data_IF_275799833739
#
_entry.id   IF_275799833739
#
_cell.length_a   1.000
_cell.length_b   1.000
_cell.length_c   1.000
_cell.angle_alpha   90.00
_cell.angle_beta   90.00
_cell.angle_gamma   90.00
#
_symmetry.space_group_name_H-M   'P 1'
#
loop_
_entity.id
_entity.type
_entity.pdbx_description
1 polymer ?
#
# COMPACT_ATOMS: atom_id res chain seq x y z
N UNK A 1 1.24 -11.65 -38.00
CA UNK A 1 0.94 -9.89 -38.30
C UNK A 1 1.45 -9.26 -37.55
N UNK A 2 2.58 -8.12 -37.80
CA UNK A 2 2.79 -7.76 -36.48
C UNK A 2 1.70 -6.15 -36.55
N UNK A 3 1.32 -5.84 -35.36
CA UNK A 3 0.25 -4.87 -35.00
C UNK A 3 1.80 -3.38 -34.55
N UNK A 4 1.10 -2.32 -35.45
CA UNK A 4 2.13 -1.46 -35.35
C UNK A 4 1.46 -0.40 -34.33
N UNK A 5 2.12 0.05 -33.10
CA UNK A 5 1.75 0.93 -32.15
C UNK A 5 2.12 2.57 -32.62
N UNK A 6 0.69 3.08 -32.61
CA UNK A 6 0.96 4.34 -32.85
C UNK A 6 1.55 5.21 -31.62
N UNK A 7 1.74 5.79 -31.51
CA UNK A 7 2.17 6.88 -29.88
C UNK A 7 1.39 8.26 -30.83
N UNK A 8 1.46 9.06 -29.91
CA UNK A 8 1.35 10.90 -29.49
C UNK A 8 1.60 11.46 -30.85
N UNK A 9 2.63 11.60 -31.45
CA UNK A 9 3.42 12.07 -32.56
C UNK A 9 2.90 11.17 -34.14
N UNK A 10 2.10 9.93 -34.04
CA UNK A 10 1.75 9.77 -35.16
C UNK A 10 1.14 10.37 -36.36
N UNK A 11 1.30 10.09 -37.71
CA UNK A 11 0.54 11.06 -38.67
C UNK A 11 -0.76 11.17 -38.79
N UNK A 12 -1.41 9.74 -38.59
CA UNK A 12 -3.05 9.11 -38.55
C UNK A 12 -3.46 10.27 -37.48
N UNK A 13 -3.92 10.68 -37.94
CA UNK A 13 -5.28 11.85 -37.00
C UNK A 13 -6.17 10.90 -36.35
N UNK A 14 -6.41 10.75 -35.28
CA UNK A 14 -7.55 9.97 -34.49
C UNK A 14 -8.70 11.03 -34.84
N UNK A 15 -9.91 10.06 -34.74
CA UNK A 15 -11.44 11.02 -34.93
C UNK A 15 -11.52 11.66 -33.70
N UNK A 16 -12.26 12.52 -33.37
CA UNK A 16 -12.53 13.46 -32.29
C UNK A 16 -13.23 12.98 -30.83
N UNK A 17 -13.45 11.68 -31.29
CA UNK A 17 -14.57 11.19 -30.19
C UNK A 17 -14.00 9.98 -28.99
N UNK A 18 -12.94 9.40 -29.22
CA UNK A 18 -12.73 8.41 -28.13
C UNK A 18 -12.09 8.74 -26.72
N UNK A 19 -12.24 8.59 -25.99
CA UNK A 19 -11.43 9.02 -24.55
C UNK A 19 -10.18 8.34 -24.61
N UNK A 20 -9.35 9.32 -24.50
CA UNK A 20 -7.59 8.61 -24.59
C UNK A 20 -7.50 7.83 -23.68
N UNK A 21 -6.95 6.95 -23.89
CA UNK A 21 -6.57 5.96 -23.26
C UNK A 21 -5.56 6.37 -22.07
N UNK A 22 -5.71 6.16 -20.89
CA UNK A 22 -5.09 6.33 -19.74
C UNK A 22 -3.41 5.61 -20.17
N UNK A 23 -2.58 6.25 -19.98
CA UNK A 23 -1.16 5.56 -19.45
C UNK A 23 -1.40 4.42 -19.00
N UNK A 24 0.06 3.22 -19.26
CA UNK A 24 -0.40 2.27 -18.17
C UNK A 24 0.53 2.33 -17.87
N UNK A 25 1.08 3.52 -17.07
CA UNK A 25 1.47 4.20 -15.87
C UNK A 25 0.79 5.04 -15.35
N UNK A 26 -0.15 5.15 -15.62
CA UNK A 26 -1.25 5.69 -14.86
C UNK A 26 -1.79 5.30 -13.42
N UNK A 27 -0.91 5.76 -12.10
CA UNK A 27 -1.15 4.93 -10.74
C UNK A 27 0.05 3.79 -10.56
N UNK A 28 0.75 4.27 -11.16
CA UNK A 28 2.24 3.18 -11.27
C UNK A 28 3.12 3.88 -9.81
N UNK A 29 3.02 3.00 -8.64
CA UNK A 29 3.73 3.47 -7.46
C UNK A 29 5.09 2.50 -7.20
N UNK A 30 6.15 3.69 -6.89
CA UNK A 30 7.42 2.98 -6.21
C UNK A 30 7.13 2.05 -4.74
N UNK A 31 7.52 0.97 -5.01
CA UNK A 31 7.91 0.08 -3.60
C UNK A 31 8.94 0.92 -2.87
N UNK A 32 7.98 1.79 -1.51
CA UNK A 32 8.33 2.62 -0.48
C UNK A 32 9.99 1.75 0.04
N UNK A 33 9.66 0.48 0.21
CA UNK A 33 10.78 -0.35 0.46
C UNK A 33 11.60 -0.71 -0.53
N UNK A 34 11.85 0.69 -0.75
CA UNK A 34 13.36 0.53 -2.27
C UNK A 34 14.45 -0.12 -1.43
N UNK A 35 15.51 0.84 -2.77
CA UNK A 35 17.12 0.10 -2.36
C UNK A 35 17.82 1.08 -1.38
N UNK A 36 17.31 1.77 -0.64
CA UNK A 36 17.61 2.42 0.78
C UNK A 36 17.44 1.21 1.51
N UNK A 37 16.44 0.72 1.93
CA UNK A 37 15.89 -0.64 3.16
C UNK A 37 16.84 -1.48 2.56
N UNK A 38 16.72 -2.02 1.26
CA UNK A 38 17.47 -3.58 1.46
C UNK A 38 18.79 -2.90 1.52
N UNK A 39 20.17 -2.26 1.59
CA UNK A 39 21.26 -1.84 1.51
C UNK A 39 21.37 -2.00 3.42
N UNK A 40 20.41 -1.89 4.46
CA UNK A 40 20.98 -2.18 5.45
C UNK A 40 20.63 -3.99 6.15
N UNK A 41 20.74 -4.59 4.86
CA UNK A 41 20.77 -5.87 5.09
C UNK A 41 22.51 -6.23 5.28
N UNK A 42 22.98 -5.61 4.22
CA UNK A 42 24.23 -5.46 4.58
C UNK A 42 25.20 -5.46 5.67
N UNK A 43 25.16 -4.47 6.56
CA UNK A 43 26.15 -5.14 7.57
C UNK A 43 25.48 -5.95 8.46
N UNK A 44 24.19 -6.70 8.49
CA UNK A 44 24.47 -8.05 9.25
C UNK A 44 25.27 -9.19 8.72
N UNK A 45 25.16 -9.51 7.18
CA UNK A 45 26.13 -10.29 6.63
C UNK A 45 27.32 -10.17 6.40
N UNK A 46 28.31 -8.72 6.23
CA UNK A 46 29.16 -8.35 5.86
C UNK A 46 29.21 -8.91 7.52
N UNK A 47 29.09 -8.62 8.93
CA UNK A 47 29.69 -8.70 9.91
C UNK A 47 29.56 -10.15 10.32
N UNK A 48 29.05 -11.13 9.41
CA UNK A 48 28.90 -12.37 9.89
C UNK A 48 30.26 -12.91 9.20
N UNK A 49 30.64 -12.68 8.26
CA UNK A 49 31.01 -12.64 6.99
C UNK A 49 32.98 -12.61 7.71
N UNK A 50 32.80 -11.05 8.51
CA UNK A 50 33.86 -10.79 8.51
C UNK A 50 34.45 -11.14 10.10
N UNK A 51 33.74 -12.43 10.78
CA UNK A 51 33.45 -12.98 12.06
C UNK A 51 34.27 -14.28 11.90
N UNK A 52 34.07 -15.00 10.98
CA UNK A 52 34.22 -16.31 10.63
C UNK A 52 35.58 -16.73 11.44
N UNK A 53 36.49 -16.01 11.39
CA UNK A 53 37.98 -16.62 11.94
C UNK A 53 38.19 -15.72 13.34
N UNK A 54 36.78 -15.35 14.03
CA UNK A 54 37.11 -14.72 15.36
C UNK A 54 37.04 -15.47 16.67
N UNK A 55 37.16 -16.63 16.40
CA UNK A 55 36.62 -18.08 16.90
C UNK A 55 35.22 -18.00 17.67
N UNK A 56 35.05 -18.65 18.75
CA UNK A 56 33.31 -19.40 19.00
C UNK A 56 32.72 -18.08 19.41
N UNK A 57 33.19 -17.25 20.92
CA UNK A 57 32.49 -16.09 21.12
C UNK A 57 32.84 -15.14 20.39
N UNK A 58 33.38 -14.79 19.82
CA UNK A 58 33.56 -13.58 18.50
C UNK A 58 32.40 -13.87 17.51
N UNK A 59 32.45 -15.03 16.80
CA UNK A 59 31.40 -15.68 16.09
C UNK A 59 30.25 -15.54 16.78
N UNK A 60 29.73 -15.94 17.71
CA UNK A 60 28.86 -16.11 18.83
C UNK A 60 28.00 -14.43 18.78
N UNK A 61 28.60 -13.63 19.14
CA UNK A 61 28.54 -12.20 19.37
C UNK A 61 28.19 -11.41 17.86
N UNK A 62 28.70 -11.79 16.94
CA UNK A 62 28.44 -11.51 15.60
C UNK A 62 26.90 -11.78 14.73
N UNK A 63 27.05 -13.25 15.33
CA UNK A 63 25.54 -13.50 14.99
C UNK A 63 24.41 -13.07 15.36
N UNK A 64 24.37 -12.68 16.93
CA UNK A 64 23.43 -12.31 17.58
C UNK A 64 23.33 -10.70 16.88
N UNK A 65 24.26 -10.17 16.99
CA UNK A 65 24.13 -8.62 16.52
C UNK A 65 23.81 -8.93 14.96
N UNK A 66 24.15 -9.26 14.28
CA UNK A 66 23.15 -9.75 12.50
C UNK A 66 22.12 -9.87 12.71
N UNK A 67 21.80 -11.10 13.80
CA UNK A 67 20.57 -11.24 14.14
C UNK A 67 19.14 -9.96 14.21
N UNK A 68 20.16 -9.15 14.79
CA UNK A 68 19.53 -8.10 15.83
C UNK A 68 19.12 -6.97 14.39
N UNK A 69 20.31 -6.83 13.46
CA UNK A 69 20.17 -6.12 12.39
C UNK A 69 19.47 -6.68 11.64
N UNK A 70 19.69 -7.72 11.47
CA UNK A 70 18.64 -8.19 9.99
C UNK A 70 17.03 -7.78 10.82
N UNK A 71 16.86 -8.33 11.73
CA UNK A 71 15.53 -7.85 12.41
C UNK A 71 15.06 -6.26 12.04
N UNK A 72 16.12 -5.56 12.54
CA UNK A 72 15.85 -3.98 12.07
C UNK A 72 15.51 -3.68 10.85
N UNK A 73 16.50 -4.51 10.16
CA UNK A 73 15.56 -3.70 8.85
C UNK A 73 14.44 -4.31 7.86
N UNK A 74 14.64 -5.65 8.41
CA UNK A 74 12.66 -6.18 7.99
C UNK A 74 11.73 -5.69 8.83
N UNK A 75 11.93 -5.06 10.19
CA UNK A 75 11.24 -4.12 10.85
C UNK A 75 11.27 -2.42 10.06
N UNK A 76 11.93 -2.22 9.68
CA UNK A 76 11.80 -1.24 8.96
C UNK A 76 11.10 -1.30 7.91
N UNK A 77 11.49 -2.08 6.82
CA UNK A 77 10.92 -2.35 5.54
C UNK A 77 9.35 -2.57 5.88
N UNK A 78 9.21 -2.96 6.94
CA UNK A 78 7.64 -3.31 6.77
C UNK A 78 6.86 -1.79 7.18
N UNK A 79 7.76 -1.13 7.97
CA UNK A 79 7.45 0.18 8.81
C UNK A 79 7.21 1.27 7.26
N UNK A 80 8.27 1.37 6.62
CA UNK A 80 8.42 2.25 5.13
C UNK A 80 6.85 1.78 4.38
N UNK A 81 6.58 0.57 4.27
CA UNK A 81 5.07 0.04 3.49
C UNK A 81 3.93 0.66 4.31
N UNK A 82 3.96 0.47 5.51
CA UNK A 82 2.92 0.65 6.39
C UNK A 82 2.66 2.44 6.66
N UNK A 83 3.53 3.15 6.99
CA UNK A 83 3.46 4.56 6.56
C UNK A 83 3.38 5.37 4.95
N UNK A 84 3.45 4.27 3.74
CA UNK A 84 3.14 4.90 2.08
C UNK A 84 1.84 4.42 2.08
N UNK A 85 1.37 3.44 3.08
CA UNK A 85 -0.14 2.85 3.02
C UNK A 85 -1.01 3.69 3.48
N UNK A 86 -0.66 4.49 5.09
CA UNK A 86 -1.34 5.35 5.64
C UNK A 86 -1.39 6.93 4.75
N UNK A 87 -0.07 7.07 4.71
CA UNK A 87 -0.05 8.55 3.14
C UNK A 87 -1.14 8.56 2.13
N UNK A 88 -1.10 7.30 1.88
CA UNK A 88 -1.52 7.20 0.07
C UNK A 88 -3.36 7.54 0.86
N UNK A 89 -3.55 6.89 1.67
CA UNK A 89 -5.23 7.26 2.13
C UNK A 89 -5.41 8.82 3.13
N UNK A 90 -6.95 9.23 2.79
CA UNK A 90 -6.81 10.51 3.14
C UNK A 90 -7.69 9.72 4.90
N UNK A 91 -8.49 8.93 4.57
CA UNK A 91 -8.47 8.21 6.30
C UNK A 91 -7.82 7.53 6.69
N UNK A 92 -7.04 7.07 7.67
CA UNK A 92 -6.27 6.23 7.65
C UNK A 92 -5.83 5.82 9.31
N UNK A 93 -5.87 4.88 10.08
CA UNK A 93 -5.57 4.35 11.31
C UNK A 93 -4.04 4.75 11.63
N UNK A 94 -3.29 5.23 12.71
CA UNK A 94 -2.02 5.18 12.59
C UNK A 94 -1.86 3.61 12.87
N UNK A 95 -0.45 3.13 12.26
CA UNK A 95 0.02 1.80 12.50
C UNK A 95 0.04 1.15 14.27
N UNK A 96 -0.42 0.37 14.07
CA UNK A 96 -1.02 -0.46 15.56
C UNK A 96 0.54 -0.69 16.45
N UNK A 97 1.97 -0.45 15.72
CA UNK A 97 3.40 -0.64 16.18
C UNK A 97 4.17 0.12 16.08
N UNK A 98 4.68 1.25 16.29
CA UNK A 98 5.91 2.19 15.65
C UNK A 98 7.59 0.88 14.85
N UNK A 99 7.08 0.86 13.82
CA UNK A 99 7.70 -0.14 13.26
C UNK A 99 9.13 0.28 13.00
N UNK A 100 9.31 2.03 12.42
CA UNK A 100 10.46 2.71 12.10
C UNK A 100 11.41 2.47 13.67
N UNK A 101 10.72 3.36 14.64
CA UNK A 101 10.99 3.30 15.93
C UNK A 101 11.70 2.24 16.36
N UNK A 102 11.12 0.80 16.66
CA UNK A 102 11.59 -0.37 16.92
C UNK A 102 12.69 -0.45 16.40
N UNK A 103 12.64 -0.32 14.75
CA UNK A 103 13.78 -0.86 13.66
C UNK A 103 15.01 0.18 14.62
N UNK A 104 14.51 1.35 14.42
CA UNK A 104 15.97 2.33 14.82
C UNK A 104 16.60 2.09 16.75
N UNK A 105 15.96 1.56 17.21
CA UNK A 105 16.22 1.07 18.72
C UNK A 105 17.01 -0.38 18.57
N UNK A 106 16.31 -1.43 17.44
CA UNK A 106 16.99 -2.96 17.32
C UNK A 106 18.73 -2.17 16.74
N UNK A 107 18.49 -1.51 15.93
CA UNK A 107 20.23 -0.88 15.18
C UNK A 107 20.70 -0.39 15.85
N UNK A 108 20.61 0.62 16.79
CA UNK A 108 21.37 1.06 17.95
C UNK A 108 21.76 -0.49 18.61
N UNK A 109 20.89 -0.88 19.48
CA UNK A 109 21.07 -2.52 19.88
C UNK A 109 22.60 -3.20 19.29
N UNK A 110 22.29 -3.74 17.62
CA UNK A 110 22.75 -4.48 17.37
C UNK A 110 24.07 -3.98 16.57
N UNK A 111 24.23 -2.35 16.89
CA UNK A 111 25.70 -1.90 16.41
C UNK A 111 26.68 -1.73 18.09
N UNK A 112 25.59 -1.42 19.06
CA UNK A 112 26.64 -1.82 20.21
C UNK A 112 26.76 -2.98 20.20
N UNK A 113 26.58 -4.17 19.57
CA UNK A 113 26.98 -5.64 20.13
C UNK A 113 27.97 -5.73 19.06
N UNK A 114 27.68 -5.39 17.64
CA UNK A 114 28.44 -5.76 16.95
C UNK A 114 30.26 -4.55 17.49
N UNK A 115 29.85 -3.60 17.68
CA UNK A 115 30.95 -2.59 18.46
C UNK A 115 31.91 -3.76 19.68
N UNK A 116 30.76 -4.20 20.44
CA UNK A 116 30.95 -4.42 21.69
C UNK A 116 32.39 -6.09 21.16
N UNK A 117 31.89 -6.73 19.97
CA UNK A 117 32.85 -7.80 19.92
C UNK A 117 34.43 -7.45 19.18
N UNK A 118 34.63 -5.93 18.93
CA UNK A 118 35.92 -5.40 18.76
C UNK A 118 36.73 -5.42 20.17
N UNK A 119 35.42 -4.60 20.84
CA UNK A 119 36.18 -4.16 22.42
C UNK A 119 36.54 -5.36 23.37
N UNK A 120 35.93 -6.27 23.18
CA UNK A 120 35.96 -7.72 23.93
C UNK A 120 37.31 -8.52 23.90
N UNK A 121 37.81 -8.29 22.66
CA UNK A 121 39.23 -8.67 22.34
C UNK A 121 39.86 -8.30 23.26
N UNK A 122 40.04 -6.89 23.33
CA UNK A 122 41.12 -6.12 24.27
C UNK A 122 41.54 -6.53 25.57
N UNK A 123 43.01 -5.76 26.34
CA UNK A 123 43.37 -6.08 27.15
C UNK A 123 42.15 -5.52 28.48
N UNK A 124 41.85 -4.25 28.16
CA UNK A 124 40.79 -3.26 28.99
C UNK A 124 39.89 -2.86 28.11
N UNK A 125 38.89 -4.12 28.36
CA UNK A 125 37.45 -3.56 27.44
C UNK A 125 36.42 -2.41 28.32
N UNK A 126 36.08 -1.69 26.85
CA UNK A 126 35.38 -0.80 27.63
C UNK A 126 33.70 -0.44 27.10
N UNK A 127 32.72 -0.50 27.38
CA UNK A 127 31.42 -0.55 27.74
C UNK A 127 31.16 1.22 27.07
N UNK A 128 32.19 1.81 26.92
CA UNK A 128 31.93 3.25 26.41
C UNK A 128 31.69 3.51 25.00
N UNK A 129 32.33 3.03 24.63
CA UNK A 129 32.62 3.33 22.79
C UNK A 129 31.75 2.56 22.51
N UNK A 130 31.31 1.38 22.62
CA UNK A 130 30.12 0.06 21.81
C UNK A 130 28.89 1.29 22.21
N UNK A 131 28.53 1.51 22.90
CA UNK A 131 27.24 2.72 23.57
C UNK A 131 27.27 3.93 22.81
N UNK A 132 28.20 4.84 22.62
CA UNK A 132 28.40 5.82 21.87
C UNK A 132 27.67 5.70 20.10
N UNK A 133 28.70 4.37 19.76
CA UNK A 133 28.38 3.95 18.41
C UNK A 133 26.48 3.64 18.25
N UNK A 134 26.37 2.90 19.43
CA UNK A 134 24.81 2.33 19.26
C UNK A 134 24.15 4.11 19.10
N UNK A 135 24.03 4.68 20.29
CA UNK A 135 23.55 5.82 20.38
C UNK A 135 23.48 6.71 18.69
N UNK A 136 25.06 6.71 18.28
CA UNK A 136 25.29 7.40 16.94
C UNK A 136 24.55 7.00 15.72
N UNK A 137 24.29 5.47 16.23
CA UNK A 137 23.19 4.28 14.88
C UNK A 137 22.08 4.81 15.01
N UNK A 138 21.37 4.45 16.37
CA UNK A 138 19.74 5.33 16.53
C UNK A 138 19.47 6.44 16.05
N UNK A 139 20.53 7.26 16.06
CA UNK A 139 20.16 8.67 16.10
C UNK A 139 19.80 9.03 14.51
N UNK A 140 21.06 8.63 13.90
CA UNK A 140 21.45 8.76 12.67
C UNK A 140 20.25 7.97 11.65
N UNK A 141 19.57 6.48 11.95
CA UNK A 141 19.24 5.88 11.96
C UNK A 141 17.37 6.30 11.56
N UNK A 142 17.46 6.73 12.53
CA UNK A 142 15.77 7.60 13.28
C UNK A 142 15.64 8.84 11.88
N UNK A 143 17.09 9.85 12.33
CA UNK A 143 17.24 10.56 11.28
C UNK A 143 16.44 10.89 9.51
N UNK A 144 16.98 9.11 9.30
CA UNK A 144 17.56 8.78 7.80
C UNK A 144 15.93 7.99 7.47
N UNK A 145 15.25 7.31 8.47
CA UNK A 145 13.98 7.02 8.00
C UNK A 145 12.33 7.81 8.54
N UNK A 146 12.69 8.78 9.74
CA UNK A 146 12.15 8.87 10.03
C UNK A 146 11.08 8.08 11.15
N UNK A 147 10.21 9.12 12.15
CA UNK A 147 9.00 8.24 13.20
C UNK A 147 8.21 7.52 11.88
N UNK A 148 7.40 6.89 12.98
CA UNK A 148 6.03 6.47 12.11
C UNK A 148 5.26 7.68 12.37
N UNK A 149 3.61 7.65 11.90
CA UNK A 149 2.67 8.45 12.08
C UNK A 149 2.10 7.86 13.39
N UNK A 150 1.80 8.79 14.08
CA UNK A 150 1.56 8.60 15.82
C UNK A 150 0.11 9.33 16.18
N UNK A 151 -0.61 9.60 14.96
CA UNK A 151 -2.49 9.80 15.23
C UNK A 151 -3.19 9.52 13.58
N UNK A 152 -4.07 9.47 14.24
CA UNK A 152 -4.84 8.97 12.82
C UNK A 152 -5.12 10.42 12.00
N UNK A 153 -6.08 9.80 10.76
CA UNK A 153 -5.65 11.23 9.85
C UNK A 153 -7.54 10.98 8.95
N UNK A 154 -7.84 12.35 9.17
CA UNK A 154 -9.04 12.39 8.65
C UNK A 154 -10.07 12.00 9.31
N UNK A 155 -9.91 11.51 10.71
CA UNK A 155 -10.87 10.84 11.96
C UNK A 155 -11.61 12.31 13.02
N UNK A 156 -11.65 13.33 12.31
CA UNK A 156 -11.88 14.40 13.03
C UNK A 156 -13.64 14.64 12.50
N UNK A 157 -14.59 15.06 13.77
CA UNK A 157 -16.18 15.40 13.29
C UNK A 157 -16.77 14.39 12.78
N UNK A 158 -16.90 13.53 12.57
CA UNK A 158 -17.45 12.62 12.09
C UNK A 158 -17.83 11.20 12.76
N UNK A 159 -18.58 10.64 13.70
CA UNK A 159 -18.96 9.62 14.49
C UNK A 159 -17.75 8.53 14.34
N UNK A 160 -17.28 8.62 14.94
CA UNK A 160 -15.48 7.52 14.70
C UNK A 160 -15.73 6.03 14.87
N UNK A 161 -16.93 5.70 15.32
CA UNK A 161 -17.49 4.25 14.96
C UNK A 161 -18.17 3.91 13.31
N UNK A 162 -18.42 4.97 12.51
CA UNK A 162 -18.42 5.11 11.08
C UNK A 162 -17.15 5.00 10.18
N UNK A 163 -16.25 5.75 11.15
CA UNK A 163 -15.00 5.74 10.12
C UNK A 163 -14.19 4.83 10.27
N UNK A 164 -14.02 4.09 11.40
CA UNK A 164 -13.44 2.80 12.08
C UNK A 164 -14.05 1.53 11.61
N UNK A 165 -15.87 1.34 10.71
CA UNK A 165 -16.05 0.56 10.15
C UNK A 165 -15.65 0.88 8.44
N UNK A 166 -15.32 2.28 8.33
CA UNK A 166 -15.19 2.01 6.91
C UNK A 166 -13.78 1.91 6.38
N UNK A 167 -12.72 2.13 7.60
CA UNK A 167 -11.48 1.78 7.37
C UNK A 167 -10.95 0.79 7.32
N UNK A 168 -11.57 -0.59 8.09
CA UNK A 168 -11.65 -1.99 7.96
C UNK A 168 -12.11 -2.71 6.81
N UNK A 169 -13.52 -2.21 6.61
CA UNK A 169 -14.19 -2.57 5.07
C UNK A 169 -13.08 -2.33 3.79
N UNK A 170 -12.55 -0.86 3.61
CA UNK A 170 -11.35 -0.71 3.01
C UNK A 170 -9.82 -1.46 2.86
N UNK A 171 -9.70 -1.89 4.06
CA UNK A 171 -8.32 -2.69 4.50
C UNK A 171 -8.92 -4.60 4.19
N UNK A 172 -10.01 -4.60 4.07
CA UNK A 172 -10.14 -6.17 3.56
C UNK A 172 -10.49 -5.94 1.82
N UNK A 173 -10.91 -4.77 1.65
CA UNK A 173 -11.05 -4.95 0.19
C UNK A 173 -9.81 -4.37 -0.41
N UNK A 174 -8.75 -4.07 -0.02
CA UNK A 174 -7.05 -4.00 -0.74
C UNK A 174 -6.76 -5.24 -0.38
N UNK A 175 -7.16 -6.31 0.63
CA UNK A 175 -6.67 -7.35 0.83
C UNK A 175 -7.22 -7.99 -0.12
N UNK A 176 -8.04 -8.04 -0.83
CA UNK A 176 -8.91 -9.51 -1.89
C UNK A 176 -8.11 -8.62 -2.65
N UNK A 177 -8.17 -7.20 -3.36
CA UNK A 177 -7.40 -6.62 -4.42
C UNK A 177 -6.17 -7.39 -4.54
N UNK A 178 -4.86 -7.63 -3.65
CA UNK A 178 -3.46 -7.80 -3.67
C UNK A 178 -3.86 -9.83 -3.98
N UNK A 179 -4.89 -10.40 -3.34
CA UNK A 179 -4.60 -11.32 -3.18
C UNK A 179 -5.45 -12.10 -4.89
N UNK A 180 -5.62 -11.14 -5.54
CA UNK A 180 -6.05 -11.24 -6.66
C UNK A 180 -5.00 -11.10 -7.90
N UNK A 181 -4.33 -10.18 -7.64
CA UNK A 181 -2.64 -9.93 -8.20
C UNK A 181 -1.67 -11.14 -8.05
N UNK A 182 -1.72 -11.41 -6.74
CA UNK A 182 -0.74 -12.66 -6.13
C UNK A 182 -1.48 -13.56 -7.16
N UNK A 183 -3.05 -14.08 -7.17
CA UNK A 183 -3.28 -15.20 -7.54
C UNK A 183 -3.00 -15.32 -9.54
N UNK A 184 -3.20 -14.51 -9.92
CA UNK A 184 -2.94 -13.96 -11.70
C UNK A 184 -2.04 -14.82 -12.20
N UNK A 185 -1.09 -13.94 -11.79
CA UNK A 185 0.24 -14.66 -12.04
C UNK A 185 0.83 -16.19 -12.63
N UNK A 186 -0.07 -16.72 -11.71
CA UNK A 186 -0.12 -18.18 -11.91
C UNK A 186 -0.70 -18.76 -13.21
N UNK A 187 -1.39 -17.83 -13.87
CA UNK A 187 -2.43 -17.89 -15.44
C UNK A 187 -1.19 -17.69 -16.32
N UNK A 188 -0.11 -17.12 -16.69
CA UNK A 188 0.90 -16.64 -17.44
C UNK A 188 0.17 -16.55 -18.40
N UNK A 189 -0.71 -15.91 -18.37
CA UNK A 189 -1.68 -14.93 -19.70
C UNK A 189 -1.59 -13.27 -19.44
N UNK A 190 -0.78 -12.61 -20.11
CA UNK A 190 -0.13 -11.20 -19.92
C UNK A 190 -1.32 -10.21 -19.86
N UNK A 191 -2.58 -10.80 -21.19
CA UNK A 191 -3.92 -10.14 -20.90
C UNK A 191 -4.48 -9.79 -20.00
N UNK A 192 -4.97 -11.06 -19.36
CA UNK A 192 -5.54 -11.43 -18.34
C UNK A 192 -5.08 -10.70 -17.03
N UNK A 193 -3.85 -10.61 -16.64
CA UNK A 193 -3.21 -9.77 -15.84
C UNK A 193 -3.54 -8.82 -15.95
N UNK A 194 -3.17 -7.93 -16.68
CA UNK A 194 -3.62 -6.31 -16.86
C UNK A 194 -4.93 -6.37 -17.21
N UNK A 195 -6.33 -7.28 -17.66
CA UNK A 195 -7.48 -7.10 -17.04
C UNK A 195 -7.94 -7.33 -16.04
N UNK A 196 -7.01 -7.74 -15.11
CA UNK A 196 -7.32 -7.65 -13.53
C UNK A 196 -6.79 -6.40 -12.79
N UNK A 197 -5.63 -6.29 -13.33
CA UNK A 197 -5.65 -4.43 -13.05
C UNK A 197 -6.45 -3.76 -13.47
N UNK A 198 -6.94 -3.56 -14.87
CA UNK A 198 -7.94 -2.86 -15.13
C UNK A 198 -9.11 -2.80 -14.23
N UNK A 199 -9.21 -4.06 -13.63
CA UNK A 199 -11.02 -4.56 -12.63
C UNK A 199 -10.16 -3.47 -11.26
N UNK A 200 -8.86 -3.47 -10.97
CA UNK A 200 -8.24 -2.93 -9.62
C UNK A 200 -8.66 -1.71 -10.03
N UNK A 201 -8.17 -0.99 -10.81
CA UNK A 201 -8.25 0.50 -10.76
C UNK A 201 -9.75 1.15 -10.51
N UNK A 202 -10.59 0.15 -11.42
CA UNK A 202 -12.04 0.91 -10.98
C UNK A 202 -12.88 0.29 -9.96
N UNK A 203 -12.16 -1.10 -8.79
CA UNK A 203 -12.40 -1.18 -7.83
C UNK A 203 -11.95 -0.02 -6.49
N UNK A 204 -10.52 0.24 -6.38
CA UNK A 204 -10.25 1.50 -5.52
C UNK A 204 -10.66 2.73 -6.27
N UNK A 205 -11.40 3.12 -7.64
CA UNK A 205 -12.22 4.59 -7.78
C UNK A 205 -13.18 4.56 -6.76
N UNK A 206 -14.08 3.06 -6.53
CA UNK A 206 -14.87 2.76 -5.57
C UNK A 206 -14.61 3.21 -4.26
N UNK A 207 -13.37 2.32 -3.70
CA UNK A 207 -13.12 2.50 -2.57
C UNK A 207 -12.57 3.97 -1.92
N UNK A 208 -11.60 4.90 -3.11
CA UNK A 208 -11.49 6.08 -2.69
C UNK A 208 -12.85 6.63 -2.39
N UNK A 209 -14.12 6.65 -3.05
CA UNK A 209 -15.29 7.41 -2.89
C UNK A 209 -15.89 7.55 -1.14
N UNK A 210 -15.88 5.94 -1.04
CA UNK A 210 -16.31 5.91 -0.15
C UNK A 210 -15.56 6.02 1.46
N UNK A 211 -14.01 6.23 1.04
CA UNK A 211 -12.86 6.94 1.89
C UNK A 211 -13.46 8.22 2.05
N UNK A 212 -14.22 8.84 0.86
CA UNK A 212 -14.14 10.56 0.86
C UNK A 212 -15.67 10.62 1.43
N UNK A 213 -16.62 9.84 1.25
CA UNK A 213 -17.82 9.92 1.99
C UNK A 213 -18.28 9.02 3.02
N UNK A 214 -17.95 8.63 4.40
CA UNK A 214 -18.51 7.50 5.16
C UNK A 214 -19.87 7.23 5.08
N UNK A 215 -20.80 8.09 4.62
CA UNK A 215 -22.23 7.38 4.12
C UNK A 215 -22.14 6.55 3.08
N UNK A 216 -21.41 6.17 2.38
CA UNK A 216 -22.22 5.72 1.06
C UNK A 216 -21.46 4.50 1.50
N UNK A 217 -20.71 3.88 2.15
CA UNK A 217 -20.47 2.91 2.99
C UNK A 217 -21.68 1.95 2.76
N UNK A 218 -22.66 2.53 3.13
CA UNK A 218 -24.04 1.54 3.39
C UNK A 218 -24.90 0.86 1.74
N UNK A 219 -24.02 1.96 0.74
CA UNK A 219 -24.32 1.29 -0.57
C UNK A 219 -23.65 0.48 -1.52
N UNK A 220 -22.28 0.81 -0.69
CA UNK A 220 -20.99 0.41 -1.54
C UNK A 220 -21.08 -1.14 -0.86
N UNK A 221 -20.99 -1.31 0.21
CA UNK A 221 -20.93 -2.43 1.16
C UNK A 221 -20.76 -3.96 0.22
N UNK A 222 -21.64 -4.19 -0.51
CA UNK A 222 -22.03 -5.44 -1.47
C UNK A 222 -20.93 -5.52 -1.82
N UNK A 223 -20.20 -3.78 -2.69
CA UNK A 223 -19.27 -4.38 -3.89
C UNK A 223 -17.98 -4.70 -3.23
N UNK A 224 -17.39 -4.02 -1.81
CA UNK A 224 -16.62 -3.98 -1.46
C UNK A 224 -16.73 -5.39 -0.61
N UNK A 225 -17.52 -5.82 -0.22
CA UNK A 225 -17.04 -7.30 0.66
C UNK A 225 -17.83 -7.94 -0.02
N UNK A 226 -18.63 -8.63 -0.83
CA UNK A 226 -19.45 -9.77 -1.60
C UNK A 226 -18.74 -9.58 -2.33
N UNK A 227 -18.62 -8.58 -3.37
CA UNK A 227 -18.01 -8.89 -4.95
C UNK A 227 -16.80 -8.92 -5.21
N UNK A 228 -15.43 -8.21 -4.21
CA UNK A 228 -14.92 -8.20 -4.07
C UNK A 228 -13.95 -9.90 -3.61
N UNK A 229 -14.65 -10.26 -2.55
CA UNK A 229 -14.73 -11.48 -1.78
C UNK A 229 -14.90 -12.76 -3.35
N UNK A 230 -15.99 -12.57 -4.01
CA UNK A 230 -16.29 -13.66 -4.91
C UNK A 230 -15.16 -13.56 -6.31
N UNK A 231 -14.55 -12.09 -6.28
CA UNK A 231 -13.79 -11.78 -7.57
C UNK A 231 -12.03 -12.41 -7.17
N UNK A 232 -11.83 -12.18 -6.05
CA UNK A 232 -10.64 -12.74 -5.34
C UNK A 232 -10.72 -14.74 -5.64
N UNK A 233 -12.42 -15.24 -5.09
CA UNK A 233 -12.36 -16.76 -5.24
C UNK A 233 -12.57 -17.03 -6.78
N UNK A 234 -13.08 -16.53 -7.95
CA UNK A 234 -12.84 -16.61 -8.97
C UNK A 234 -11.26 -16.71 -9.75
N UNK A 235 -10.99 -15.78 -9.21
CA UNK A 235 -9.75 -15.07 -9.65
C UNK A 235 -8.43 -16.46 -9.18
N UNK A 236 -8.07 -17.20 -7.82
CA UNK A 236 -7.98 -18.06 -8.13
C UNK A 236 -8.11 -19.22 -8.10
N UNK A 237 -9.61 -20.01 -8.61
CA UNK A 237 -10.03 -20.61 -9.36
C UNK A 237 -9.71 -20.70 -10.64
N UNK A 238 -9.73 -19.71 -11.73
CA UNK A 238 -9.59 -19.56 -12.75
C UNK A 238 -8.20 -19.76 -13.11
N UNK A 239 -7.10 -19.15 -12.02
CA UNK A 239 -5.45 -19.16 -12.15
C UNK A 239 -5.16 -20.73 -12.31
N UNK A 240 -5.69 -21.24 -11.28
CA UNK A 240 -5.69 -23.33 -10.94
C UNK A 240 -6.42 -23.60 -12.11
N UNK A 241 -7.40 -23.59 -12.92
CA UNK A 241 -7.79 -24.19 -14.18
C UNK A 241 -7.16 -23.82 -14.89
N UNK A 242 -6.67 -22.42 -15.32
CA UNK A 242 -5.95 -21.90 -16.78
C UNK A 242 -4.65 -22.86 -16.72
N UNK A 243 -3.28 -22.31 -15.96
CA UNK A 243 -2.27 -23.26 -15.66
C UNK A 243 -2.29 -24.18 -15.77
N UNK A 244 -3.18 -25.20 -15.97
CA UNK A 244 -3.20 -26.45 -16.17
C UNK A 244 -3.48 -27.07 -17.40
N UNK A 245 -5.36 -26.12 -17.84
CA UNK A 245 -5.58 -27.06 -18.93
C UNK A 245 -5.56 -26.22 -20.33
N UNK A 246 -5.01 -24.53 -20.15
CA UNK A 246 -4.91 -23.61 -20.83
C UNK A 246 -6.39 -23.17 -21.84
N UNK A 247 -7.33 -23.42 -21.06
CA UNK A 247 -8.99 -23.91 -21.61
C UNK A 247 -9.69 -22.47 -22.05
N UNK A 248 -9.37 -22.44 -23.59
CA UNK A 248 -9.87 -20.51 -23.45
C UNK A 248 -11.82 -20.51 -23.41
N UNK A 249 -12.40 -21.68 -22.82
CA UNK A 249 -13.86 -21.20 -22.66
C UNK A 249 -13.33 -20.72 -21.16
N UNK A 250 -12.89 -21.37 -20.12
CA UNK A 250 -12.50 -20.63 -18.84
C UNK A 250 -11.77 -19.33 -18.59
N UNK A 251 -11.18 -18.77 -19.85
CA UNK A 251 -10.65 -17.41 -20.41
C UNK A 251 -11.98 -16.86 -20.79
N UNK A 252 -12.40 -16.92 -21.43
CA UNK A 252 -13.49 -16.34 -21.77
C UNK A 252 -14.86 -16.22 -20.81
N UNK A 253 -15.15 -17.26 -20.14
CA UNK A 253 -16.13 -16.77 -18.85
C UNK A 253 -15.41 -15.90 -17.64
N UNK A 254 -14.34 -15.90 -17.79
CA UNK A 254 -13.63 -15.19 -16.41
C UNK A 254 -13.41 -13.53 -16.84
N UNK A 255 -13.10 -13.04 -18.38
CA UNK A 255 -13.16 -12.21 -18.72
C UNK A 255 -14.34 -11.51 -19.07
N UNK A 256 -15.74 -12.37 -19.10
CA UNK A 256 -16.62 -11.58 -18.88
C UNK A 256 -17.22 -11.29 -17.94
N UNK A 257 -16.72 -12.33 -16.27
CA UNK A 257 -17.03 -11.82 -15.19
C UNK A 257 -16.54 -10.35 -14.94
N UNK A 258 -14.96 -10.40 -14.72
CA UNK A 258 -14.17 -8.89 -14.87
C UNK A 258 -15.20 -7.62 -15.73
N UNK A 259 -15.71 -8.17 -16.16
CA UNK A 259 -16.16 -6.80 -17.39
C UNK A 259 -17.41 -6.57 -16.79
N UNK A 260 -18.55 -7.51 -16.78
CA UNK A 260 -19.60 -7.50 -15.53
C UNK A 260 -19.09 -6.89 -14.56
N UNK A 261 -18.37 -7.01 -13.14
CA UNK A 261 -17.30 -6.86 -12.41
C UNK A 261 -16.86 -4.90 -12.30
N UNK A 262 -16.63 -4.75 -13.10
CA UNK A 262 -16.31 -3.75 -13.80
C UNK A 262 -17.41 -2.55 -14.19
N UNK A 263 -18.14 -2.96 -15.01
CA UNK A 263 -18.88 -1.97 -15.35
C UNK A 263 -20.17 -1.54 -14.29
N UNK A 264 -20.33 -2.71 -13.27
CA UNK A 264 -21.06 -2.53 -12.10
C UNK A 264 -20.79 -1.90 -10.60
N UNK A 265 -19.13 -1.88 -10.57
CA UNK A 265 -18.15 -1.15 -9.80
C UNK A 265 -18.30 0.31 -10.27
N UNK A 266 -18.15 1.19 -11.60
CA UNK A 266 -18.25 1.84 -12.04
C UNK A 266 -19.34 2.35 -11.95
N UNK A 267 -20.17 1.74 -12.40
CA UNK A 267 -21.57 2.52 -12.18
C UNK A 267 -22.38 2.80 -10.71
N UNK A 268 -22.03 1.57 -9.73
CA UNK A 268 -21.91 2.38 -8.21
C UNK A 268 -21.18 3.30 -8.17
N UNK A 269 -19.82 3.71 -8.35
CA UNK A 269 -19.21 4.98 -8.14
C UNK A 269 -19.77 6.63 -8.77
N UNK A 270 -20.35 5.91 -9.91
CA UNK A 270 -20.59 7.58 -10.76
C UNK A 270 -22.36 7.68 -9.89
N UNK A 271 -22.92 6.54 -9.36
CA UNK A 271 -24.25 6.65 -8.72
C UNK A 271 -23.55 7.48 -7.65
N UNK A 272 -22.84 7.36 -6.64
CA UNK A 272 -22.39 7.74 -5.32
C UNK A 272 -21.91 9.48 -5.76
N UNK A 273 -21.61 9.77 -6.45
CA UNK A 273 -20.92 11.57 -6.55
C UNK A 273 -22.60 12.23 -7.44
N UNK A 274 -22.83 11.27 -8.21
CA UNK A 274 -24.58 11.71 -8.40
C UNK A 274 -25.49 12.07 -7.12
N UNK A 275 -25.44 11.30 -6.22
CA UNK A 275 -25.99 11.77 -4.66
C UNK A 275 -25.20 12.69 -3.97
N UNK A 276 -24.48 12.79 -4.19
CA UNK A 276 -23.31 14.19 -3.80
C UNK A 276 -23.89 15.28 -3.96
N UNK A 277 -23.69 15.33 -5.40
CA UNK A 277 -24.17 16.87 -6.70
C UNK A 277 -25.61 16.97 -6.05
N UNK A 278 -26.31 16.15 -5.98
CA UNK A 278 -27.85 16.31 -5.62
C UNK A 278 -27.64 17.30 -4.17
N UNK A 279 -27.32 16.62 -2.92
CA UNK A 279 -27.43 16.90 -1.87
C UNK A 279 -26.77 18.63 -2.02
N UNK A 280 -25.68 18.20 -2.35
CA UNK A 280 -25.17 19.76 -2.60
C UNK A 280 -25.64 20.92 -2.74
N UNK A 281 -26.93 20.70 -4.21
CA UNK A 281 -27.46 21.70 -4.90
C UNK A 281 -28.42 21.37 -3.75
N UNK A 282 -29.53 20.73 -3.46
CA UNK A 282 -30.52 21.34 -2.11
C UNK A 282 -30.06 22.09 -1.13
N UNK A 283 -29.08 22.17 -0.19
CA UNK A 283 -28.30 22.38 0.63
C UNK A 283 -27.96 24.03 0.13
N UNK A 284 -27.29 24.44 -1.23
CA UNK A 284 -27.62 25.78 -1.63
C UNK A 284 -28.31 26.50 -1.85
N UNK A 285 -29.76 25.69 -2.01
CA UNK A 285 -31.29 26.30 -2.20
C UNK A 285 -31.78 26.37 -1.11
N UNK A 286 -31.65 25.63 -0.05
CA UNK A 286 -32.01 25.52 1.98
C UNK A 286 -31.22 26.91 2.31
N UNK A 287 -30.04 27.22 1.99
CA UNK A 287 -29.04 28.31 2.60
C UNK A 287 -29.64 29.56 1.58
N UNK A 288 -29.99 29.24 0.43
CA UNK A 288 -30.04 30.33 -0.34
C UNK A 288 -31.82 30.97 0.62
N UNK A 289 -32.72 30.41 0.65
CA UNK A 289 -33.84 30.41 0.95
C UNK A 289 -34.30 31.42 2.48
N UNK A 290 -32.63 30.59 3.26
CA UNK A 290 -32.72 31.06 4.70
C UNK A 290 -32.12 32.55 4.21
N UNK A 291 -31.12 32.51 3.52
CA UNK A 291 -30.55 33.97 3.05
C UNK A 291 -31.45 35.16 3.00
N UNK A 292 -32.40 34.73 1.70
CA UNK A 292 -33.39 35.52 1.71
C UNK A 292 -34.89 35.68 2.58
N UNK A 293 -34.93 34.58 3.75
CA UNK A 293 -35.32 35.16 5.03
C UNK A 293 -35.18 36.12 5.93
N UNK A 294 -33.36 35.53 6.35
CA UNK A 294 -33.05 36.55 6.93
C UNK A 294 -32.24 38.03 6.70
N UNK A 295 -32.95 38.14 5.08
CA UNK A 295 -32.45 39.73 4.35
C UNK A 295 -31.47 40.45 4.03
N UNK A 296 -30.44 39.13 3.97
CA UNK A 296 -28.72 39.50 3.46
C UNK A 296 -28.67 39.46 2.38
N UNK A 297 -28.94 40.62 1.34
CA UNK A 297 -28.50 40.71 -0.15
C UNK A 297 -26.96 40.48 0.13
N UNK A 298 -26.65 39.29 -0.61
CA UNK A 298 -24.88 39.24 -1.09
C UNK A 298 -24.95 39.85 -2.30
N UNK A 299 -24.35 41.58 -2.40
CA UNK A 299 -23.73 41.82 -3.19
C UNK A 299 -22.88 41.42 -4.24
#
# INVERSE_FOLDING_TARGET
MAKRFGGKYSPDAAEPDQPLPRSQFDGARVDPAGARSNLLFLPGVLLVFLSLNDGAIGLSIALIAAAVLTLAAWLLREGLRAQAAYDARKVARRPAFPRKMAASVLTGIGVTLAAYKGEHSLPDPSLIAPFLYGIAALVLHSVSFGFDPLKNKGMEGVDTFQQDRVARVVDEAEKHLRAMSDAIVRAGDRKIEARVETFQKTARDLIRTVEEDPRDLTAARKYLVVYLQGARDATIKFADVYSRTRDPKARADYVALLDDLDQNFAARTRKSLLDDRSDMTVEIEVLRDRLKREGVRVK
#
